data_IF_219884230573
#
_entry.id   IF_219884230573
#
_cell.length_a   1.000
_cell.length_b   1.000
_cell.length_c   1.000
_cell.angle_alpha   90.00
_cell.angle_beta   90.00
_cell.angle_gamma   90.00
#
_symmetry.space_group_name_H-M   'P 1'
#
loop_
_entity.id
_entity.type
_entity.pdbx_description
1 polymer ?
#
# COMPACT_ATOMS: atom_id res chain seq x y z
N UNK A 1 -13.92 4.66 -17.49
CA UNK A 1 -12.83 4.89 -18.02
C UNK A 1 -11.65 4.99 -17.60
N UNK A 2 -11.20 3.84 -16.48
CA UNK A 2 -10.12 3.75 -16.17
C UNK A 2 -8.86 3.17 -16.58
N UNK A 3 -8.43 4.48 -16.47
CA UNK A 3 -6.81 4.12 -17.39
C UNK A 3 -5.77 2.93 -16.37
N UNK A 4 -5.39 2.30 -17.06
CA UNK A 4 -4.55 1.18 -16.88
C UNK A 4 -3.26 1.83 -15.76
N UNK A 5 -3.01 0.98 -14.75
CA UNK A 5 -2.05 1.09 -13.62
C UNK A 5 -1.11 0.76 -14.42
N UNK A 6 -0.41 0.90 -15.42
CA UNK A 6 0.76 0.92 -16.30
C UNK A 6 1.64 -0.03 -15.50
N UNK A 7 2.37 -0.71 -15.84
CA UNK A 7 3.38 -1.61 -15.22
C UNK A 7 4.39 -1.08 -14.42
N UNK A 8 4.41 0.33 -14.42
CA UNK A 8 4.92 1.46 -13.77
C UNK A 8 4.48 1.73 -12.67
N UNK A 9 3.27 1.92 -12.25
CA UNK A 9 2.72 2.00 -10.74
C UNK A 9 2.46 0.74 -10.01
N UNK A 10 3.11 -0.37 -10.39
CA UNK A 10 3.00 -1.38 -9.41
C UNK A 10 4.12 -1.14 -9.04
N UNK A 11 5.56 -0.84 -9.96
CA UNK A 11 6.83 -0.60 -9.35
C UNK A 11 7.13 0.33 -8.64
N UNK A 12 6.25 1.50 -8.45
CA UNK A 12 6.50 2.81 -7.76
C UNK A 12 5.61 2.22 -5.78
N UNK A 13 4.42 1.63 -6.24
CA UNK A 13 4.04 1.11 -5.12
C UNK A 13 5.22 -0.09 -4.54
N UNK A 14 5.17 -1.00 -4.90
CA UNK A 14 6.47 -2.08 -4.66
C UNK A 14 7.53 -1.57 -3.87
N UNK A 15 8.19 -0.02 -4.47
CA UNK A 15 8.87 0.81 -4.11
C UNK A 15 8.80 1.21 -2.58
N UNK A 16 7.89 2.12 -2.05
CA UNK A 16 7.36 2.77 -1.37
C UNK A 16 7.04 1.76 -0.12
N UNK A 17 6.38 0.17 -0.40
CA UNK A 17 6.12 -0.24 0.50
C UNK A 17 7.31 -1.38 0.70
N UNK A 18 8.59 -1.42 0.25
CA UNK A 18 9.63 -1.57 0.34
C UNK A 18 10.87 -1.02 1.59
N UNK A 19 10.34 0.60 1.50
CA UNK A 19 10.64 1.33 2.31
C UNK A 19 9.68 1.79 3.76
N UNK A 20 8.48 0.98 3.22
CA UNK A 20 7.64 1.48 5.04
C UNK A 20 8.38 -0.01 5.31
N UNK A 21 8.41 -1.30 4.70
CA UNK A 21 8.91 -2.49 5.52
C UNK A 21 10.38 -2.21 6.30
N UNK A 22 10.91 -1.30 5.76
CA UNK A 22 12.02 -0.76 6.86
C UNK A 22 11.93 0.16 7.98
N UNK A 23 11.27 0.79 7.61
CA UNK A 23 10.93 1.71 8.47
C UNK A 23 9.67 0.98 9.45
N UNK A 24 9.01 -0.44 9.87
CA UNK A 24 8.46 -1.18 10.66
C UNK A 24 8.34 -2.47 10.23
N UNK A 25 9.60 -3.44 10.43
CA UNK A 25 10.40 -4.44 9.84
C UNK A 25 9.05 -5.23 10.78
N UNK A 26 8.55 -5.11 11.99
CA UNK A 26 7.66 -6.28 12.97
C UNK A 26 5.74 -6.35 12.07
N UNK A 27 6.10 -5.22 11.00
CA UNK A 27 4.75 -5.46 10.21
C UNK A 27 5.04 -6.25 8.71
N UNK A 28 3.95 -7.72 8.60
CA UNK A 28 3.70 -7.91 7.49
C UNK A 28 2.94 -6.94 6.65
N UNK A 29 3.19 -7.04 5.37
CA UNK A 29 2.44 -5.57 4.03
C UNK A 29 2.83 -6.81 3.13
N UNK A 30 0.96 -7.03 2.83
CA UNK A 30 1.52 -7.80 1.42
C UNK A 30 0.34 -6.69 0.80
N UNK A 31 0.82 -6.79 -0.80
CA UNK A 31 0.01 -6.34 -1.97
C UNK A 31 -0.23 -7.21 -2.89
N UNK A 32 -1.66 -7.39 -3.49
CA UNK A 32 -2.13 -7.80 -4.30
C UNK A 32 -3.18 -7.00 -5.19
N UNK A 33 -2.97 -7.60 -6.84
CA UNK A 33 -3.31 -6.77 -7.87
C UNK A 33 -4.60 -7.48 -7.79
N UNK A 34 -5.68 -6.93 -7.65
CA UNK A 34 -7.02 -7.75 -7.77
C UNK A 34 -7.39 -7.95 -9.24
N UNK A 35 -7.04 -7.39 -10.19
CA UNK A 35 -7.09 -7.58 -11.72
C UNK A 35 -6.15 -7.19 -12.73
N UNK A 36 -6.32 -7.19 -13.84
CA UNK A 36 -5.41 -6.91 -14.75
C UNK A 36 -5.54 -5.48 -14.80
N UNK A 37 -6.78 -4.88 -14.77
CA UNK A 37 -7.38 -3.41 -14.91
C UNK A 37 -7.58 -2.64 -13.63
N UNK A 38 -7.64 -3.37 -12.11
CA UNK A 38 -8.03 -3.13 -11.01
C UNK A 38 -7.09 -2.67 -10.51
N UNK A 39 -7.73 -1.99 -9.26
CA UNK A 39 -6.67 -1.46 -7.64
C UNK A 39 -5.72 -2.46 -7.23
N UNK A 40 -5.47 -1.99 -6.73
CA UNK A 40 -3.77 -2.87 -5.63
C UNK A 40 -4.76 -2.66 -4.50
N UNK A 41 -4.34 -3.89 -3.62
CA UNK A 41 -4.96 -3.75 -2.59
C UNK A 41 -3.62 -3.47 -1.93
N UNK A 42 -3.52 -2.96 -0.66
CA UNK A 42 -2.17 -3.13 0.52
C UNK A 42 -3.30 -3.69 1.50
N UNK A 43 -2.30 -5.00 2.00
CA UNK A 43 -3.06 -5.47 3.53
C UNK A 43 -1.85 -5.48 4.11
N UNK A 44 -2.47 -4.94 5.35
CA UNK A 44 -1.06 -4.53 7.16
C UNK A 44 -1.66 -5.73 7.68
N UNK A 45 -0.45 -6.47 8.29
CA UNK A 45 -0.70 -7.00 9.43
C UNK A 45 0.01 -7.30 10.07
N UNK A 46 -0.26 -7.09 11.94
CA UNK A 46 1.24 -7.00 12.56
C UNK A 46 0.42 -6.84 14.12
N UNK A 47 1.51 -7.37 14.92
CA UNK A 47 0.84 -7.79 16.66
C UNK A 47 0.22 -6.26 17.20
N UNK A 48 0.57 -4.93 16.62
CA UNK A 48 0.35 -4.13 17.44
C UNK A 48 -0.20 -3.01 16.48
N UNK A 49 -1.33 -2.37 16.96
CA UNK A 49 -2.79 -2.18 16.22
C UNK A 49 -2.26 -0.90 16.01
N UNK A 50 -1.64 -0.40 16.84
CA UNK A 50 -1.22 1.62 16.79
C UNK A 50 0.15 1.44 15.68
N UNK A 51 1.31 0.57 15.56
CA UNK A 51 2.09 0.37 14.87
C UNK A 51 1.16 0.23 12.96
N UNK A 52 -0.02 -0.44 12.97
CA UNK A 52 -0.54 -1.28 11.35
C UNK A 52 -1.51 0.38 11.26
N UNK A 53 -1.88 1.66 12.35
CA UNK A 53 -2.17 2.44 12.11
C UNK A 53 -1.43 3.53 11.16
N UNK A 54 0.22 3.58 12.22
CA UNK A 54 0.92 4.50 11.88
C UNK A 54 1.45 4.03 9.96
N UNK A 55 1.80 3.14 9.98
CA UNK A 55 1.90 2.35 8.70
C UNK A 55 1.19 3.11 7.22
N UNK A 56 -0.51 2.44 7.94
CA UNK A 56 -1.18 2.84 6.81
C UNK A 56 -0.95 4.86 6.97
N UNK A 57 -1.05 5.24 8.01
CA UNK A 57 -1.01 7.26 7.57
C UNK A 57 0.10 7.14 7.07
N UNK A 58 1.09 6.41 6.89
CA UNK A 58 2.63 7.01 6.41
C UNK A 58 2.82 6.36 4.96
N UNK A 59 1.64 5.62 4.81
CA UNK A 59 1.85 5.09 3.53
C UNK A 59 0.25 6.31 2.73
N UNK A 60 -0.22 6.67 3.23
CA UNK A 60 -1.24 7.57 3.02
C UNK A 60 -0.67 9.07 2.15
N UNK A 61 0.41 9.37 3.21
CA UNK A 61 1.56 11.24 3.06
C UNK A 61 2.12 10.86 2.05
N UNK A 62 2.53 9.26 1.60
CA UNK A 62 3.99 8.83 0.79
C UNK A 62 3.11 9.19 -0.80
N UNK A 63 1.45 8.89 -1.09
CA UNK A 63 0.99 8.84 -2.23
C UNK A 63 0.41 10.36 -2.08
N UNK A 64 -0.34 10.30 -3.31
CA UNK A 64 -1.56 11.47 -3.41
C UNK A 64 -2.93 11.17 -2.89
N UNK A 65 -3.58 12.63 -2.41
CA UNK A 65 -5.13 11.95 -1.11
C UNK A 65 -6.08 11.29 -2.48
N UNK A 66 -6.39 10.14 -2.28
CA UNK A 66 -6.81 10.17 -3.30
C UNK A 66 -6.42 8.34 -3.83
N UNK A 67 -5.13 8.14 -3.96
CA UNK A 67 -4.36 7.08 -4.42
C UNK A 67 -4.92 5.79 -4.16
N UNK A 68 -5.36 5.69 -2.55
CA UNK A 68 -5.80 4.35 -1.97
C UNK A 68 -7.43 5.14 -1.17
N UNK A 69 -7.85 3.82 -0.76
CA UNK A 69 -9.20 3.59 -0.24
C UNK A 69 -8.94 2.73 0.80
N UNK A 70 -9.48 2.97 2.04
CA UNK A 70 -9.13 2.08 3.09
C UNK A 70 -10.77 1.13 2.25
N UNK A 71 -10.59 -0.03 2.65
CA UNK A 71 -11.50 -0.93 2.43
C UNK A 71 -11.34 -2.01 4.17
N UNK A 72 -12.57 -1.64 4.76
CA UNK A 72 -13.21 -2.38 5.97
C UNK A 72 -13.33 -3.63 6.07
#
# INVERSE_FOLDING_TARGET
MGSPLSFQGMVEIAQSLAKLYLEFPDLYIGCCRQARYGSVIVSFEGKDQAHIESAIEALHNKFQPGAFIEMN
#
